data_IF_093325161492
#
_entry.id   IF_093325161492
#
_cell.length_a   1.000
_cell.length_b   1.000
_cell.length_c   1.000
_cell.angle_alpha   90.00
_cell.angle_beta   90.00
_cell.angle_gamma   90.00
#
_symmetry.space_group_name_H-M   'P 1'
#
loop_
_entity.id
_entity.type
_entity.pdbx_description
1 polymer ?
#
# COMPACT_ATOMS: atom_id res chain seq x y z
N UNK A 1 26.29 18.21 27.23
CA UNK A 1 26.40 18.46 24.99
C UNK A 1 25.94 17.06 24.77
N UNK A 2 24.42 16.75 24.28
CA UNK A 2 24.06 15.69 23.66
C UNK A 2 23.97 15.65 22.02
N UNK A 3 25.00 15.08 21.22
CA UNK A 3 24.68 15.41 19.48
C UNK A 3 23.94 13.58 19.55
N UNK A 4 22.45 14.31 19.35
CA UNK A 4 21.50 13.01 18.87
C UNK A 4 22.12 12.96 17.24
N UNK A 5 22.70 11.56 16.81
CA UNK A 5 23.20 11.20 16.33
C UNK A 5 21.71 10.94 15.13
N UNK A 6 21.61 11.79 13.91
CA UNK A 6 20.56 11.51 13.17
C UNK A 6 19.89 9.64 13.13
N UNK A 7 18.94 9.24 13.15
CA UNK A 7 18.12 8.25 13.07
C UNK A 7 18.05 8.34 11.51
N UNK A 8 18.85 7.18 10.87
CA UNK A 8 18.82 7.18 9.09
C UNK A 8 17.55 6.65 8.71
N UNK A 9 16.64 5.99 9.82
CA UNK A 9 15.39 6.08 9.40
C UNK A 9 14.46 6.76 9.48
N UNK A 10 14.32 8.38 10.22
CA UNK A 10 13.93 9.31 10.23
C UNK A 10 14.30 10.64 9.51
N UNK A 11 14.96 10.52 8.89
CA UNK A 11 15.57 11.07 7.63
C UNK A 11 15.54 11.01 6.49
N UNK A 12 15.38 9.35 6.20
CA UNK A 12 14.89 8.70 4.89
C UNK A 12 13.07 8.90 5.07
N UNK A 13 12.60 9.00 6.36
CA UNK A 13 11.09 9.54 5.96
C UNK A 13 11.08 11.26 5.85
N UNK A 14 11.81 11.77 6.41
CA UNK A 14 11.97 13.33 6.09
C UNK A 14 12.04 13.92 4.31
N UNK A 15 13.11 12.92 3.74
CA UNK A 15 13.09 13.60 2.78
C UNK A 15 12.27 13.07 1.67
N UNK A 16 11.38 11.50 2.14
CA UNK A 16 9.89 11.32 0.93
C UNK A 16 8.48 11.99 1.35
N UNK A 17 9.07 12.68 2.78
CA UNK A 17 7.77 13.85 2.98
C UNK A 17 8.02 14.58 2.23
N UNK A 18 9.39 15.64 2.02
CA UNK A 18 9.57 16.75 0.98
C UNK A 18 9.24 16.32 -0.39
N UNK A 19 9.22 15.10 -0.61
CA UNK A 19 8.98 14.53 -2.48
C UNK A 19 7.78 14.46 -3.16
N UNK A 20 6.48 14.38 -1.36
CA UNK A 20 5.34 13.08 -1.86
C UNK A 20 4.57 14.82 -2.84
N UNK A 21 3.85 14.48 -4.00
CA UNK A 21 3.05 14.99 -4.96
C UNK A 21 1.77 14.85 -4.43
N UNK A 22 0.74 15.12 -3.48
CA UNK A 22 -0.70 14.89 -3.32
C UNK A 22 -1.59 15.21 -4.43
N UNK A 23 -1.14 15.96 -5.41
CA UNK A 23 -1.73 16.48 -6.39
C UNK A 23 -1.54 15.21 -7.73
N UNK A 24 -0.52 14.29 -7.50
CA UNK A 24 -0.23 13.11 -8.77
C UNK A 24 -1.74 12.75 -9.20
N UNK A 25 -1.60 12.62 -10.68
CA UNK A 25 -2.85 12.30 -11.38
C UNK A 25 -3.97 10.57 -10.67
N UNK A 26 -2.58 9.92 -10.44
CA UNK A 26 -2.87 8.24 -10.01
C UNK A 26 -3.49 8.47 -9.04
N UNK A 27 -3.68 9.96 -8.01
CA UNK A 27 -4.38 9.51 -6.39
C UNK A 27 -5.62 10.15 -6.98
N UNK A 28 -5.79 10.41 -7.92
CA UNK A 28 -7.24 11.05 -8.24
C UNK A 28 -8.68 10.38 -8.23
N UNK A 29 -8.50 9.22 -8.50
CA UNK A 29 -9.21 8.06 -8.86
C UNK A 29 -9.90 7.94 -7.08
N UNK A 30 -8.51 7.63 -6.16
CA UNK A 30 -8.53 7.38 -4.76
C UNK A 30 -9.54 8.18 -3.91
N UNK A 31 -9.39 9.48 -3.93
CA UNK A 31 -9.95 10.40 -3.41
C UNK A 31 -11.51 10.39 -3.75
N UNK A 32 -12.12 9.96 -5.29
CA UNK A 32 -13.38 9.75 -5.84
C UNK A 32 -14.44 8.58 -4.56
N UNK A 33 -13.55 7.74 -3.99
CA UNK A 33 -14.59 7.06 -3.01
C UNK A 33 -13.99 6.57 -1.57
N UNK A 34 -14.30 7.33 -0.57
CA UNK A 34 -13.68 7.32 0.37
C UNK A 34 -13.80 6.08 1.28
N UNK A 35 -13.61 4.93 0.82
CA UNK A 35 -13.66 3.60 1.06
C UNK A 35 -12.60 3.32 2.33
N UNK A 36 -12.73 2.47 3.59
CA UNK A 36 -11.33 2.43 4.54
C UNK A 36 -10.09 1.49 3.72
N UNK A 37 -9.45 2.22 3.02
CA UNK A 37 -8.07 1.66 2.64
C UNK A 37 -6.92 1.24 2.83
N UNK A 38 -6.18 0.11 2.84
CA UNK A 38 -5.21 -0.75 3.84
C UNK A 38 -4.04 -0.47 2.38
N UNK A 39 -2.64 -0.03 2.42
CA UNK A 39 -2.05 0.38 1.87
C UNK A 39 -0.76 -1.01 1.97
N UNK A 40 -0.59 -1.90 1.24
CA UNK A 40 0.53 -3.10 1.76
C UNK A 40 1.57 -2.43 1.41
N UNK A 41 2.47 -1.79 1.27
CA UNK A 41 3.76 -1.17 0.42
C UNK A 41 5.05 -2.33 0.24
N UNK A 42 6.00 -2.19 -0.49
CA UNK A 42 6.96 -2.86 -0.68
C UNK A 42 6.98 -4.76 -0.22
N UNK A 43 5.67 -5.29 -0.27
CA UNK A 43 5.53 -6.53 -0.29
C UNK A 43 6.00 -7.68 -0.86
N UNK A 44 6.74 -8.48 0.21
CA UNK A 44 7.25 -9.96 -0.59
C UNK A 44 6.17 -10.83 -0.39
N UNK A 45 6.63 -11.93 -1.98
CA UNK A 45 5.70 -12.96 -1.69
C UNK A 45 5.61 -13.91 -0.50
N UNK A 46 6.55 -13.83 0.50
CA UNK A 46 6.37 -14.21 1.74
C UNK A 46 5.23 -13.74 2.57
N UNK A 47 5.25 -12.15 2.34
CA UNK A 47 4.25 -11.33 2.95
C UNK A 47 3.11 -11.63 3.02
N UNK A 48 2.87 -12.04 1.54
CA UNK A 48 1.74 -12.17 1.07
C UNK A 48 0.30 -13.44 1.71
N UNK A 49 1.55 -14.28 1.87
CA UNK A 49 0.47 -15.45 2.44
C UNK A 49 0.10 -14.86 3.74
N UNK A 50 0.31 -14.27 4.41
CA UNK A 50 -0.29 -14.29 6.02
C UNK A 50 -1.21 -12.59 5.59
N UNK A 51 -0.74 -11.44 4.70
CA UNK A 51 -1.17 -10.59 4.41
C UNK A 51 -2.83 -10.58 4.19
N UNK A 52 -2.90 -11.85 2.66
CA UNK A 52 -4.06 -12.03 2.08
C UNK A 52 -5.42 -13.09 3.20
N UNK A 53 -4.37 -13.49 4.30
CA UNK A 53 -5.08 -14.23 5.30
C UNK A 53 -5.49 -13.28 6.58
N UNK A 54 -4.87 -12.37 6.38
CA UNK A 54 -5.46 -11.26 7.56
C UNK A 54 -6.52 -10.44 7.17
N UNK A 55 -6.41 -10.09 5.60
CA UNK A 55 -7.27 -9.01 4.86
C UNK A 55 -8.58 -10.08 4.69
N UNK A 56 -8.60 -11.05 4.66
CA UNK A 56 -9.92 -11.96 5.08
C UNK A 56 -10.35 -11.51 6.13
N UNK A 57 -9.90 -11.98 7.10
CA UNK A 57 -10.58 -11.63 8.82
C UNK A 57 -11.07 -10.29 8.70
N UNK A 58 -10.24 -9.02 8.51
CA UNK A 58 -10.40 -7.34 8.10
C UNK A 58 -11.79 -7.52 7.60
N UNK A 59 -11.74 -8.00 6.45
CA UNK A 59 -13.46 -7.77 5.39
C UNK A 59 -14.61 -8.54 5.96
N UNK A 60 -14.33 -9.50 7.10
CA UNK A 60 -15.24 -10.20 7.81
C UNK A 60 -16.11 -9.19 8.70
N UNK A 61 -15.26 -8.60 9.41
CA UNK A 61 -15.57 -7.41 10.55
C UNK A 61 -15.88 -6.04 10.05
N UNK A 62 -15.00 -5.57 9.10
CA UNK A 62 -15.31 -3.96 8.70
C UNK A 62 -16.21 -3.95 7.43
N UNK A 63 -16.16 -5.07 6.70
CA UNK A 63 -17.17 -4.93 5.43
C UNK A 63 -15.99 -5.02 4.28
N UNK A 64 -16.29 -3.82 3.46
CA UNK A 64 -16.02 -2.93 2.83
C UNK A 64 -14.65 -2.27 2.92
N UNK A 65 -13.60 -3.00 2.20
CA UNK A 65 -12.37 -2.54 2.43
C UNK A 65 -12.02 -2.51 0.89
N UNK A 66 -11.33 -1.38 0.56
CA UNK A 66 -10.48 -1.03 -0.42
C UNK A 66 -8.60 -1.85 -0.31
N UNK A 67 -7.76 -2.12 -0.92
CA UNK A 67 -6.49 -2.79 -0.72
C UNK A 67 -5.42 -2.57 -1.84
N UNK A 68 -4.33 -1.50 -1.35
CA UNK A 68 -3.81 -1.34 -2.08
C UNK A 68 -2.51 -1.83 -2.05
N UNK A 69 -1.94 -2.58 -2.96
CA UNK A 69 -0.68 -3.95 -2.77
C UNK A 69 0.58 -3.43 -4.08
N UNK A 70 1.42 -2.88 -2.82
CA UNK A 70 3.13 -2.60 -3.60
C UNK A 70 3.66 -3.39 -3.39
N UNK A 71 3.76 -4.67 -4.70
CA UNK A 71 4.81 -5.47 -4.75
C UNK A 71 6.27 -4.67 -4.73
N UNK A 72 7.71 -5.68 -3.62
CA UNK A 72 8.71 -5.06 -3.76
C UNK A 72 9.21 -4.70 -5.33
N UNK A 73 8.58 -5.64 -6.09
CA UNK A 73 9.63 -5.68 -7.72
C UNK A 73 8.16 -5.86 -8.18
N UNK A 74 7.46 -4.45 -9.10
CA UNK A 74 6.30 -5.19 -10.01
C UNK A 74 6.49 -5.62 -11.31
N UNK A 75 7.38 -6.92 -11.35
CA UNK A 75 7.07 -7.81 -12.53
C UNK A 75 6.06 -8.03 -12.90
N UNK A 76 5.58 -8.33 -14.24
CA UNK A 76 5.00 -8.53 -15.09
C UNK A 76 4.42 -9.93 -14.54
N UNK A 77 5.30 -11.22 -14.42
CA UNK A 77 5.08 -12.36 -13.63
C UNK A 77 4.29 -12.30 -12.28
N UNK A 78 5.25 -11.44 -11.17
CA UNK A 78 4.11 -10.69 -9.76
C UNK A 78 3.38 -10.61 -9.97
N UNK A 79 3.09 -9.61 -10.36
CA UNK A 79 1.51 -8.81 -10.33
C UNK A 79 0.38 -9.67 -11.13
N UNK A 80 0.90 -10.77 -12.00
CA UNK A 80 -0.45 -11.71 -12.53
C UNK A 80 -0.11 -12.77 -11.65
N UNK A 81 0.77 -13.04 -11.05
CA UNK A 81 0.33 -13.92 -9.63
C UNK A 81 0.22 -13.54 -8.65
N UNK A 82 0.11 -12.29 -8.21
CA UNK A 82 -0.44 -11.85 -7.21
C UNK A 82 -1.77 -11.38 -7.95
N UNK A 83 -2.29 -10.69 -8.47
CA UNK A 83 -4.14 -11.26 -9.51
C UNK A 83 -4.77 -11.89 -9.26
N UNK A 84 -4.15 -13.48 -9.85
CA UNK A 84 -4.52 -14.84 -9.59
C UNK A 84 -5.15 -14.84 -8.21
N UNK A 85 -4.24 -14.83 -7.74
CA UNK A 85 -4.39 -14.96 -5.75
C UNK A 85 -5.53 -14.38 -5.16
N UNK A 86 -5.57 -13.06 -5.41
CA UNK A 86 -6.80 -12.04 -5.21
C UNK A 86 -8.22 -12.34 -5.60
N UNK A 87 -7.72 -12.95 -7.18
CA UNK A 87 -9.45 -13.10 -7.81
C UNK A 87 -9.72 -14.47 -7.36
N UNK A 88 -9.07 -15.44 -7.03
CA UNK A 88 -9.21 -16.72 -6.61
C UNK A 88 -10.19 -16.13 -5.21
N UNK A 89 -9.53 -15.51 -4.23
CA UNK A 89 -10.33 -15.19 -3.10
C UNK A 89 -11.45 -14.19 -2.99
N UNK A 90 -12.08 -13.49 -4.37
CA UNK A 90 -13.07 -13.12 -4.56
C UNK A 90 -13.12 -11.80 -4.67
N UNK A 91 -11.64 -10.91 -4.38
CA UNK A 91 -11.09 -9.69 -4.81
C UNK A 91 -11.36 -9.44 -6.18
N UNK A 92 -12.52 -8.24 -6.04
CA UNK A 92 -12.49 -7.70 -7.81
C UNK A 92 -10.77 -6.74 -7.20
N UNK A 93 -10.00 -6.98 -8.95
CA UNK A 93 -8.58 -6.86 -8.77
C UNK A 93 -8.54 -5.54 -10.18
N UNK A 94 -7.65 -4.72 -9.78
CA UNK A 94 -7.03 -3.87 -11.24
C UNK A 94 -5.67 -3.48 -10.93
N UNK A 95 -4.84 -3.11 -11.64
CA UNK A 95 -3.95 -2.52 -11.80
C UNK A 95 -4.02 -1.06 -11.22
N UNK A 96 -2.87 -0.31 -10.63
CA UNK A 96 -2.60 1.12 -11.11
C UNK A 96 -3.14 2.00 -12.05
N UNK A 97 -1.69 1.57 -12.87
CA UNK A 97 -2.29 1.58 -15.03
C UNK A 97 -3.30 1.79 -15.20
N UNK A 98 -4.58 0.54 -14.76
CA UNK A 98 -5.78 0.41 -15.41
C UNK A 98 -6.70 1.08 -14.69
N UNK A 99 -6.68 1.58 -13.56
CA UNK A 99 -7.09 2.28 -12.46
C UNK A 99 -7.33 3.79 -13.47
N UNK A 100 -6.04 4.35 -14.23
CA UNK A 100 -5.73 4.99 -14.23
C UNK A 100 -6.29 5.22 -15.51
N UNK A 101 -6.41 4.62 -16.44
CA UNK A 101 -6.94 4.59 -17.77
C UNK A 101 -8.31 4.65 -17.62
N UNK A 102 -9.25 4.18 -16.15
CA UNK A 102 -10.45 4.48 -16.00
C UNK A 102 -10.81 5.60 -15.46
N UNK A 103 -9.85 6.33 -14.64
CA UNK A 103 -10.03 7.41 -13.98
C UNK A 103 -11.02 7.11 -13.04
N UNK A 104 -10.92 5.67 -11.93
CA UNK A 104 -11.63 5.21 -11.24
C UNK A 104 -11.38 4.02 -10.41
N UNK A 105 -11.80 3.90 -9.29
CA UNK A 105 -11.42 2.79 -8.24
C UNK A 105 -12.68 2.15 -8.14
N UNK A 106 -13.87 2.38 -8.11
CA UNK A 106 -15.38 1.74 -7.76
C UNK A 106 -15.20 0.97 -8.44
N UNK A 107 -15.43 -0.12 -7.18
CA UNK A 107 -16.32 -1.82 -7.42
C UNK A 107 -14.83 -2.49 -7.54
N UNK A 108 -13.81 -1.82 -7.27
CA UNK A 108 -12.75 -2.17 -7.26
C UNK A 108 -11.96 -2.43 -5.78
N UNK A 109 -11.67 -4.06 -5.52
CA UNK A 109 -10.97 -3.82 -4.08
C UNK A 109 -9.89 -4.22 -3.94
N UNK A 110 -9.14 -4.82 -4.91
CA UNK A 110 -8.01 -4.47 -5.05
C UNK A 110 -7.24 -4.20 -5.64
N UNK A 111 -6.19 -3.11 -5.74
CA UNK A 111 -5.42 -1.91 -6.59
C UNK A 111 -4.06 -2.79 -6.38
N UNK A 112 -3.32 -3.14 -7.31
CA UNK A 112 -2.23 -3.83 -7.77
C UNK A 112 -1.10 -2.63 -8.18
N UNK A 113 -0.02 -2.27 -8.04
CA UNK A 113 0.71 -1.56 -8.04
C UNK A 113 2.09 -1.98 -8.85
N UNK A 114 1.86 -1.40 -10.30
CA UNK A 114 2.24 -2.34 -11.17
C UNK A 114 4.20 -1.39 -12.02
N UNK A 115 4.15 -0.53 -11.15
CA UNK A 115 5.44 0.44 -11.17
C UNK A 115 5.78 1.10 -9.89
N UNK A 116 7.23 1.26 -9.90
CA UNK A 116 7.81 1.85 -8.42
C UNK A 116 7.68 3.02 -8.62
N UNK A 117 7.98 3.79 -7.63
CA UNK A 117 8.52 5.66 -7.03
C UNK A 117 6.45 5.81 -6.54
N UNK A 118 5.64 5.30 -6.88
CA UNK A 118 4.42 5.84 -6.66
C UNK A 118 4.16 5.92 -4.95
N UNK A 119 4.83 4.85 -4.40
CA UNK A 119 4.17 4.30 -3.20
C UNK A 119 3.87 5.42 -2.13
N UNK A 120 5.03 6.18 -1.65
CA UNK A 120 4.91 7.71 -0.74
C UNK A 120 3.76 8.51 -1.07
N UNK A 121 3.42 8.71 -2.27
CA UNK A 121 2.33 9.41 -2.66
C UNK A 121 1.12 8.41 -2.48
N UNK A 122 1.00 6.78 -2.48
CA UNK A 122 -0.15 6.18 -2.05
C UNK A 122 -0.05 6.06 -0.63
N UNK A 123 0.48 6.21 0.16
CA UNK A 123 0.18 6.38 1.79
C UNK A 123 -0.68 7.62 1.88
N UNK A 124 -0.57 8.44 1.52
CA UNK A 124 -1.27 9.59 1.46
C UNK A 124 -3.17 9.51 1.42
N UNK A 125 -3.05 8.34 0.56
CA UNK A 125 -4.94 8.31 0.72
C UNK A 125 -5.08 7.04 1.52
N UNK A 126 -4.12 6.44 2.07
CA UNK A 126 -4.11 4.82 2.87
C UNK A 126 -4.88 5.83 4.30
N UNK A 127 -5.62 4.49 4.83
CA UNK A 127 -6.31 4.99 6.06
C UNK A 127 -5.31 3.97 7.02
N UNK A 128 -4.61 2.69 6.53
CA UNK A 128 -3.66 1.98 7.23
C UNK A 128 -2.68 1.57 6.34
N UNK A 129 -1.74 1.82 6.36
CA UNK A 129 -0.22 1.48 5.89
C UNK A 129 0.36 -0.05 6.85
N UNK A 130 0.46 -0.98 5.69
CA UNK A 130 1.61 -2.18 6.22
C UNK A 130 2.83 -2.04 5.31
N UNK A 131 4.15 -2.07 5.84
CA UNK A 131 5.59 -2.57 5.58
C UNK A 131 5.74 -3.67 5.26
N UNK A 132 5.93 -4.00 4.11
CA UNK A 132 6.59 -5.22 4.29
C UNK A 132 8.26 -5.57 4.41
N UNK A 133 8.38 -6.87 4.39
CA UNK A 133 9.65 -6.89 4.53
C UNK A 133 9.91 -7.65 5.74
N UNK A 134 9.10 -7.04 7.32
CA UNK A 134 8.94 -7.71 8.60
C UNK A 134 8.84 -9.52 8.77
N UNK A 135 8.52 -10.09 8.03
CA UNK A 135 8.84 -11.37 7.79
C UNK A 135 9.66 -12.11 7.31
N UNK A 136 10.80 -11.69 6.99
CA UNK A 136 12.20 -11.91 6.64
C UNK A 136 12.91 -11.74 7.88
N UNK A 137 13.77 -12.64 8.09
CA UNK A 137 14.75 -12.90 9.60
C UNK A 137 15.73 -11.63 10.06
N UNK A 138 15.57 -10.36 9.29
CA UNK A 138 16.02 -8.96 10.01
C UNK A 138 15.12 -7.80 10.82
N UNK A 139 14.47 -8.36 10.50
CA UNK A 139 13.10 -7.29 12.04
C UNK A 139 12.26 -6.12 11.10
N UNK A 140 11.10 -5.92 11.69
CA UNK A 140 10.04 -5.05 11.44
C UNK A 140 10.51 -3.58 11.33
N UNK A 141 10.59 -3.50 9.78
CA UNK A 141 10.99 -1.42 9.84
C UNK A 141 9.36 -1.17 9.69
N UNK A 142 9.13 0.04 10.76
CA UNK A 142 8.54 0.85 10.87
C UNK A 142 7.18 0.98 10.59
N UNK A 143 6.68 0.84 11.52
CA UNK A 143 4.91 0.80 12.01
C UNK A 143 5.14 2.41 12.67
N UNK A 144 5.69 3.52 11.89
CA UNK A 144 5.31 4.73 12.49
C UNK A 144 4.71 5.64 11.12
N UNK A 145 4.56 5.25 10.23
CA UNK A 145 3.83 5.80 8.91
C UNK A 145 1.96 6.18 9.25
N UNK A 146 1.57 5.05 9.56
CA UNK A 146 -0.24 5.46 10.27
C UNK A 146 -0.21 5.89 11.22
N UNK A 147 0.91 6.04 12.36
CA UNK A 147 0.92 6.71 14.01
C UNK A 147 1.55 8.39 13.79
N UNK A 148 1.86 8.67 12.75
CA UNK A 148 2.28 10.45 12.18
C UNK A 148 1.48 10.94 11.59
N UNK A 149 0.47 10.32 10.24
CA UNK A 149 -0.54 10.55 9.83
C UNK A 149 -2.14 11.17 10.92
N UNK A 150 -2.15 11.99 11.31
CA UNK A 150 -3.32 12.28 12.34
C UNK A 150 -4.90 11.99 11.48
N UNK A 151 -5.39 10.95 11.84
CA UNK A 151 -6.67 10.72 11.35
C UNK A 151 -7.68 11.04 12.31
N UNK A 152 -7.99 11.89 10.48
CA UNK A 152 -9.41 12.26 10.62
C UNK A 152 -10.28 11.03 10.30
#
# INVERSE_FOLDING_TARGET
MISVTGDPAVDAVAQRVSALDVTANHLAPFYSDNRPTVIAGSTWNTDLKRLLVALEIVRTVVGEIRIVIAPHEPSDFGVSNLRERLEKRSWSTRTLKEVESIASVSGVDAVIIDRVGVLPDLYTVGHVGYVGGGFHRAGVHSVIEPAAADCR
#
